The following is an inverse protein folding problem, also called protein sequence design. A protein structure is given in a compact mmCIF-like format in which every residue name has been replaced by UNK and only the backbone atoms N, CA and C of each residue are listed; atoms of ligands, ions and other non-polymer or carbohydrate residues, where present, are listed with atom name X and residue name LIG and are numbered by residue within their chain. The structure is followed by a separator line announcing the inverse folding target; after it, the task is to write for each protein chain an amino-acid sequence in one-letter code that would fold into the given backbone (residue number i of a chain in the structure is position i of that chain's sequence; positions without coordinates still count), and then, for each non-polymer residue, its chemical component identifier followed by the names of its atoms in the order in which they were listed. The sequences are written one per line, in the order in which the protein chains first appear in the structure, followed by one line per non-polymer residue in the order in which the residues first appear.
data_IF_642966748846
#
_entry.id   IF_642966748846
#
_cell.length_a   1.000
_cell.length_b   1.000
_cell.length_c   1.000
_cell.angle_alpha   90.00
_cell.angle_beta   90.00
_cell.angle_gamma   90.00
#
_symmetry.space_group_name_H-M   'P 1'
#
loop_
_entity.id
_entity.type
_entity.pdbx_description
1 polymer ?
#
# COMPACT_ATOMS: atom_id res chain seq x y z
N UNK A 1 -51.76 7.84 9.58
CA UNK A 1 -50.15 7.10 9.94
C UNK A 1 -49.95 6.05 9.97
N UNK A 2 -50.28 5.22 8.48
CA UNK A 2 -49.96 4.17 8.00
C UNK A 2 -48.75 3.69 8.81
N UNK A 3 -49.45 2.40 9.47
CA UNK A 3 -48.08 1.32 10.00
C UNK A 3 -47.97 0.72 8.82
N UNK A 4 -46.09 0.70 9.21
CA UNK A 4 -45.38 -0.34 8.32
C UNK A 4 -45.88 -1.95 8.65
N UNK A 5 -46.21 -2.34 7.42
CA UNK A 5 -46.81 -3.72 7.29
C UNK A 5 -45.29 -4.39 8.03
N UNK A 6 -45.37 -5.08 9.06
CA UNK A 6 -44.09 -5.67 9.86
C UNK A 6 -43.69 -6.48 9.38
N UNK A 7 -44.40 -7.53 8.33
CA UNK A 7 -43.75 -8.69 7.68
C UNK A 7 -42.53 -8.79 6.51
N UNK A 8 -42.67 -7.80 6.17
CA UNK A 8 -41.42 -7.66 5.29
C UNK A 8 -40.11 -7.04 5.70
N UNK A 9 -40.28 -6.26 6.55
CA UNK A 9 -38.80 -6.42 7.52
C UNK A 9 -38.15 -7.09 8.00
N UNK A 10 -39.11 -8.25 8.71
CA UNK A 10 -38.38 -9.53 9.51
C UNK A 10 -38.24 -10.45 8.79
N UNK A 11 -38.39 -10.87 7.17
CA UNK A 11 -38.28 -11.07 6.53
C UNK A 11 -36.77 -10.98 5.76
N UNK A 12 -36.62 -10.09 5.05
CA UNK A 12 -35.53 -9.31 5.09
C UNK A 12 -34.36 -9.72 5.94
N UNK A 13 -34.90 -9.01 7.43
CA UNK A 13 -33.87 -9.15 8.66
C UNK A 13 -33.12 -11.07 8.88
N UNK A 14 -34.17 -11.87 8.62
CA UNK A 14 -34.26 -13.16 8.60
C UNK A 14 -33.26 -13.67 7.61
N UNK A 15 -33.63 -13.24 6.61
CA UNK A 15 -32.41 -13.43 5.23
C UNK A 15 -31.09 -12.73 5.65
N UNK A 16 -31.03 -11.64 5.28
CA UNK A 16 -30.08 -11.41 5.69
C UNK A 16 -28.93 -11.85 7.41
N UNK A 17 -29.79 -12.07 8.11
CA UNK A 17 -29.13 -12.68 9.35
C UNK A 17 -28.37 -13.73 8.92
N UNK A 18 -28.95 -14.58 8.02
CA UNK A 18 -29.31 -16.28 8.02
C UNK A 18 -27.78 -15.92 7.08
N UNK A 19 -27.30 -15.32 5.98
CA UNK A 19 -26.40 -15.23 5.16
C UNK A 19 -24.92 -14.89 5.94
N UNK A 20 -25.18 -13.78 6.81
CA UNK A 20 -23.80 -13.68 7.63
C UNK A 20 -23.64 -15.07 8.66
N UNK A 21 -24.40 -15.44 9.21
CA UNK A 21 -24.12 -16.60 9.79
C UNK A 21 -23.71 -17.58 9.20
N UNK A 22 -24.62 -18.03 7.98
CA UNK A 22 -24.07 -19.01 7.01
C UNK A 22 -22.54 -18.63 6.70
N UNK A 23 -22.20 -17.68 6.12
CA UNK A 23 -21.05 -17.12 5.80
C UNK A 23 -19.90 -17.78 6.82
N UNK A 24 -20.05 -17.13 8.17
CA UNK A 24 -19.22 -17.21 9.01
C UNK A 24 -18.85 -18.16 9.48
N UNK A 25 -19.65 -19.58 9.50
CA UNK A 25 -19.80 -20.84 9.60
C UNK A 25 -18.86 -21.73 8.49
N UNK A 26 -18.85 -21.01 7.63
CA UNK A 26 -18.37 -21.64 6.62
C UNK A 26 -17.02 -21.16 6.15
N UNK A 27 -16.58 -20.01 6.75
CA UNK A 27 -15.34 -19.59 6.95
C UNK A 27 -14.38 -20.01 8.19
N UNK A 28 -15.04 -20.80 9.72
CA UNK A 28 -14.61 -21.41 10.38
C UNK A 28 -14.63 -23.03 10.03
N UNK A 29 -15.47 -23.19 8.81
CA UNK A 29 -15.50 -24.98 8.16
C UNK A 29 -14.04 -24.75 7.98
N UNK A 30 -13.47 -23.55 6.94
CA UNK A 30 -11.90 -23.68 5.91
C UNK A 30 -11.15 -23.75 7.12
N UNK A 31 -11.01 -22.76 7.94
CA UNK A 31 -10.18 -22.51 9.50
C UNK A 31 -9.77 -23.95 9.68
N UNK A 32 -10.74 -24.63 10.71
CA UNK A 32 -10.89 -25.42 11.63
C UNK A 32 -10.99 -26.93 11.11
N UNK A 33 -11.48 -27.53 9.96
CA UNK A 33 -11.52 -28.52 9.07
C UNK A 33 -10.54 -28.70 8.13
N UNK A 34 -10.50 -27.66 7.45
CA UNK A 34 -9.57 -28.00 5.70
C UNK A 34 -7.91 -27.64 6.47
N UNK A 35 -7.99 -26.95 7.74
CA UNK A 35 -6.67 -26.09 8.25
C UNK A 35 -6.07 -25.13 7.45
N UNK A 36 -7.29 -24.01 6.20
CA UNK A 36 -7.07 -22.89 5.84
C UNK A 36 -6.87 -21.74 6.45
N UNK A 37 -5.56 -21.26 6.88
CA UNK A 37 -5.91 -20.24 8.03
C UNK A 37 -6.31 -18.91 7.32
N UNK A 38 -7.72 -19.20 6.90
CA UNK A 38 -7.95 -17.14 5.89
C UNK A 38 -8.41 -16.49 7.67
N UNK A 39 -8.38 -16.67 8.14
CA UNK A 39 -8.30 -15.49 9.68
C UNK A 39 -7.23 -14.91 10.02
N UNK A 40 -5.69 -15.07 9.18
CA UNK A 40 -4.93 -14.45 9.24
C UNK A 40 -4.64 -13.42 8.64
N UNK A 41 -5.20 -13.43 7.45
CA UNK A 41 -5.23 -11.89 6.54
C UNK A 41 -6.47 -11.10 7.14
N UNK A 42 -5.90 -10.38 7.49
CA UNK A 42 -7.76 -8.47 7.70
C UNK A 42 -8.16 -8.43 7.03
N UNK A 43 -7.76 -9.24 5.58
CA UNK A 43 -8.77 -8.73 4.10
C UNK A 43 -9.54 -10.10 4.28
N UNK A 44 -9.77 -10.72 4.83
CA UNK A 44 -10.72 -11.66 5.37
C UNK A 44 -12.03 -11.58 6.14
N UNK A 45 -11.42 -10.40 6.97
CA UNK A 45 -12.72 -9.84 7.95
C UNK A 45 -14.07 -9.30 7.45
N UNK A 46 -14.25 -8.93 6.00
CA UNK A 46 -14.91 -8.46 5.72
C UNK A 46 -16.25 -9.32 5.33
N UNK A 47 -16.56 -10.41 5.69
CA UNK A 47 -17.25 -11.49 6.07
C UNK A 47 -18.06 -11.35 7.28
N UNK A 48 -17.58 -11.25 7.99
CA UNK A 48 -18.34 -10.77 9.81
C UNK A 48 -17.99 -9.53 10.28
N UNK A 49 -17.31 -9.06 9.44
CA UNK A 49 -17.24 -7.45 9.91
C UNK A 49 -19.08 -6.42 10.16
N UNK A 50 -19.25 -7.26 8.99
CA UNK A 50 -20.67 -6.79 8.64
C UNK A 50 -22.00 -6.88 10.02
N UNK A 51 -21.47 -7.89 10.07
CA UNK A 51 -22.56 -8.45 11.22
C UNK A 51 -21.93 -7.83 12.47
N UNK A 52 -20.66 -7.58 12.98
CA UNK A 52 -20.15 -6.71 14.22
C UNK A 52 -20.62 -5.49 14.15
N UNK A 53 -20.64 -4.76 13.42
CA UNK A 53 -20.91 -3.51 12.58
C UNK A 53 -22.64 -3.29 12.88
N UNK A 54 -23.39 -4.05 12.83
CA UNK A 54 -25.09 -4.72 12.87
C UNK A 54 -25.15 -4.78 14.54
N UNK A 55 -24.58 -5.42 14.91
CA UNK A 55 -24.16 -6.03 16.50
C UNK A 55 -24.20 -4.80 17.23
N UNK A 56 -23.10 -3.94 17.03
CA UNK A 56 -22.44 -2.91 17.67
C UNK A 56 -23.95 -1.78 16.95
N UNK A 57 -24.42 -1.66 16.07
CA UNK A 57 -25.55 -0.59 16.38
C UNK A 57 -26.95 -0.67 16.83
N UNK A 58 -27.01 -2.02 17.20
CA UNK A 58 -28.81 -2.56 18.04
C UNK A 58 -28.40 -2.19 19.15
N UNK A 59 -27.28 -2.48 19.78
CA UNK A 59 -26.07 -2.06 20.95
C UNK A 59 -26.90 -0.35 21.23
N UNK A 60 -25.88 -0.13 20.75
CA UNK A 60 -25.76 1.64 20.25
C UNK A 60 -27.72 2.10 20.39
N UNK A 61 -28.12 1.62 19.72
CA UNK A 61 -29.58 1.94 19.46
C UNK A 61 -30.70 2.35 20.62
N UNK A 62 -30.21 1.06 21.51
CA UNK A 62 -30.83 0.29 22.80
C UNK A 62 -30.00 1.35 23.49
N UNK A 63 -28.49 1.59 23.56
CA UNK A 63 -28.22 2.84 24.39
C UNK A 63 -28.97 4.20 24.79
N UNK A 64 -29.20 4.27 23.25
CA UNK A 64 -29.34 5.69 22.76
C UNK A 64 -30.75 6.14 23.63
N UNK A 65 -31.68 5.33 23.93
CA UNK A 65 -33.11 5.59 24.43
C UNK A 65 -32.89 5.34 26.10
N UNK A 66 -31.46 4.64 26.54
CA UNK A 66 -31.46 4.19 27.83
C UNK A 66 -31.42 5.76 28.46
N UNK A 67 -31.83 6.18 29.63
CA UNK A 67 -31.72 6.72 30.71
C UNK A 67 -31.02 5.97 31.68
N UNK A 68 -29.75 6.43 31.42
CA UNK A 68 -28.42 5.64 32.71
C UNK A 68 -28.83 6.22 33.80
N UNK A 69 -29.67 4.98 34.73
CA UNK A 69 -29.70 5.46 36.41
C UNK A 69 -28.01 5.39 36.86
N UNK A 70 -27.70 6.39 37.96
CA UNK A 70 -26.52 6.64 38.86
C UNK A 70 -26.07 4.57 39.16
N UNK A 71 -24.79 3.90 38.58
CA UNK A 71 -24.15 3.07 38.89
C UNK A 71 -23.79 3.70 40.52
N UNK A 72 -24.26 2.35 40.96
CA UNK A 72 -23.53 2.37 42.24
C UNK A 72 -22.22 1.76 42.98
N UNK A 73 -21.82 0.96 41.75
CA UNK A 73 -21.43 -0.49 41.88
C UNK A 73 -19.78 -0.05 41.61
N UNK A 74 -19.40 1.18 40.87
CA UNK A 74 -17.97 1.77 40.31
C UNK A 74 -17.93 2.98 41.12
N UNK A 75 -17.33 2.93 42.06
CA UNK A 75 -16.87 4.39 42.48
C UNK A 75 -15.97 5.37 42.16
N UNK A 76 -15.98 5.60 40.75
CA UNK A 76 -15.54 5.96 39.23
C UNK A 76 -16.94 7.26 38.97
N UNK A 77 -16.19 8.45 39.26
CA UNK A 77 -17.15 9.36 38.82
C UNK A 77 -17.24 9.65 36.87
N UNK A 78 -17.45 8.61 36.26
CA UNK A 78 -18.05 8.82 34.71
C UNK A 78 -19.34 9.04 34.87
N UNK A 79 -19.24 10.64 34.33
CA UNK A 79 -20.15 11.28 33.80
C UNK A 79 -21.42 11.15 33.79
N UNK A 80 -22.46 11.77 34.42
CA UNK A 80 -23.85 11.24 34.45
C UNK A 80 -24.60 11.49 32.82
N UNK A 81 -23.68 10.92 31.70
CA UNK A 81 -24.75 11.06 30.63
C UNK A 81 -25.25 10.10 30.14
N UNK A 82 -26.41 11.19 29.93
CA UNK A 82 -27.70 10.40 28.83
C UNK A 82 -27.03 9.51 28.01
N UNK A 83 -27.65 8.39 27.92
CA UNK A 83 -27.49 7.35 26.38
C UNK A 83 -26.96 8.41 25.20
N UNK A 84 -27.92 9.37 24.89
CA UNK A 84 -27.49 10.54 23.44
C UNK A 84 -25.78 10.92 23.32
N UNK A 85 -25.42 11.08 24.66
CA UNK A 85 -24.38 11.46 25.33
C UNK A 85 -22.78 10.69 24.76
N UNK A 86 -23.50 9.63 25.17
CA UNK A 86 -22.36 8.41 25.18
C UNK A 86 -21.98 8.11 23.99
N UNK A 87 -23.17 7.93 23.43
CA UNK A 87 -23.49 7.52 21.88
C UNK A 87 -22.96 8.70 20.75
N UNK A 88 -22.77 9.49 21.16
CA UNK A 88 -21.96 10.88 20.27
C UNK A 88 -21.11 10.69 20.59
N UNK A 89 -20.48 10.46 21.97
CA UNK A 89 -18.45 10.44 22.55
C UNK A 89 -18.04 8.58 21.19
N UNK A 90 -19.21 7.98 21.36
CA UNK A 90 -18.65 6.80 20.28
C UNK A 90 -18.15 7.39 19.09
N UNK A 91 -19.23 8.07 18.30
CA UNK A 91 -19.16 8.35 17.23
C UNK A 91 -18.25 8.99 16.92
N UNK A 92 -17.34 10.23 17.53
CA UNK A 92 -16.52 11.58 17.75
C UNK A 92 -15.02 10.46 18.09
N UNK A 93 -15.17 9.40 18.81
CA UNK A 93 -14.03 8.50 18.92
C UNK A 93 -13.55 7.73 17.09
N UNK A 94 -15.05 7.34 16.75
CA UNK A 94 -14.59 6.12 15.59
C UNK A 94 -14.29 7.06 14.68
N UNK A 95 -15.04 8.48 14.32
CA UNK A 95 -14.83 9.51 13.42
C UNK A 95 -13.36 9.61 13.43
N UNK A 96 -12.41 10.25 14.72
CA UNK A 96 -11.18 10.47 14.75
C UNK A 96 -10.44 9.29 14.50
N UNK A 97 -10.50 8.14 14.73
CA UNK A 97 -9.97 6.55 14.26
C UNK A 97 -9.94 6.78 13.00
N UNK A 98 -10.93 6.59 12.18
CA UNK A 98 -11.21 6.75 10.74
C UNK A 98 -10.07 7.57 10.38
N UNK A 99 -10.30 8.83 10.72
CA UNK A 99 -9.48 10.03 10.21
C UNK A 99 -7.62 9.64 10.44
N UNK A 100 -7.50 9.45 12.00
CA UNK A 100 -5.97 8.93 11.62
C UNK A 100 -5.52 7.61 11.02
N UNK A 101 -6.46 7.39 10.56
CA UNK A 101 -6.11 5.83 8.94
C UNK A 101 -6.19 6.43 8.03
N UNK A 102 -7.08 7.59 7.20
CA UNK A 102 -6.81 7.79 6.19
C UNK A 102 -5.96 9.14 5.92
N UNK A 103 -5.73 9.93 7.18
CA UNK A 103 -4.30 10.35 7.58
C UNK A 103 -2.52 9.57 7.27
N UNK A 104 -2.82 8.64 7.02
CA UNK A 104 -2.05 7.50 6.67
C UNK A 104 -1.05 8.09 8.61
N UNK A 105 -1.97 8.30 9.44
CA UNK A 105 -1.33 8.51 10.95
C UNK A 105 -1.52 6.95 11.81
N UNK A 106 -2.19 6.30 11.49
CA UNK A 106 -2.52 5.27 12.10
C UNK A 106 -2.15 4.03 10.91
N UNK A 107 -1.94 4.13 9.94
CA UNK A 107 -1.12 2.92 9.64
C UNK A 107 -0.30 3.31 8.40
N UNK A 108 0.83 3.86 8.95
CA UNK A 108 2.10 4.46 7.63
C UNK A 108 2.12 3.18 6.62
N UNK A 109 2.33 3.96 5.39
CA UNK A 109 2.45 2.87 4.49
C UNK A 109 3.66 2.31 4.47
N UNK A 110 3.83 0.64 4.98
CA UNK A 110 5.01 -0.02 5.16
C UNK A 110 6.28 0.45 3.81
N UNK A 111 5.60 0.95 2.80
CA UNK A 111 6.25 1.17 1.76
C UNK A 111 5.89 2.72 0.81
N UNK A 112 7.12 3.69 1.06
CA UNK A 112 7.48 4.91 1.14
C UNK A 112 7.81 4.98 -0.80
N UNK A 113 7.33 4.72 -1.91
CA UNK A 113 7.72 4.91 -2.77
C UNK A 113 8.26 6.69 -3.34
N UNK A 114 7.31 7.66 -2.95
CA UNK A 114 7.48 8.87 -3.09
C UNK A 114 8.56 9.55 -2.58
N UNK A 115 8.85 9.06 -1.44
CA UNK A 115 10.08 9.53 -1.16
C UNK A 115 11.58 8.74 -1.99
N UNK A 116 11.45 7.62 -2.28
CA UNK A 116 12.75 6.94 -2.97
C UNK A 116 12.51 7.18 -4.39
N UNK A 117 11.51 7.47 -5.03
CA UNK A 117 11.47 8.63 -6.25
C UNK A 117 11.96 9.32 -6.36
N UNK A 118 11.69 10.83 -5.35
CA UNK A 118 12.39 11.55 -5.33
C UNK A 118 13.72 12.09 -4.63
N UNK A 119 14.06 10.53 -4.39
CA UNK A 119 15.87 10.38 -4.06
C UNK A 119 16.31 10.04 -4.90
N UNK A 120 15.77 8.72 -6.35
CA UNK A 120 16.13 8.66 -7.36
C UNK A 120 16.56 9.75 -8.52
N UNK A 121 15.71 10.71 -8.45
CA UNK A 121 15.73 11.57 -9.22
C UNK A 121 16.81 12.81 -8.66
N UNK A 122 16.87 13.11 -7.83
CA UNK A 122 17.81 14.01 -6.92
C UNK A 122 18.98 13.73 -7.53
N UNK A 123 19.45 12.61 -7.13
CA UNK A 123 20.99 11.78 -7.17
C UNK A 123 21.15 11.04 -8.46
N UNK A 124 20.67 10.76 -9.29
CA UNK A 124 20.78 10.24 -10.76
C UNK A 124 20.76 11.80 -12.29
N UNK A 125 21.62 11.51 -12.82
CA UNK A 125 21.76 12.60 -13.48
C UNK A 125 21.64 11.72 -14.83
N UNK A 126 21.88 10.71 -15.12
CA UNK A 126 21.97 9.40 -16.55
C UNK A 126 20.52 9.17 -16.22
N UNK A 127 20.38 8.03 -17.43
CA UNK A 127 19.28 7.23 -17.74
C UNK A 127 19.34 5.62 -16.77
N UNK A 128 18.31 6.08 -16.32
CA UNK A 128 18.00 5.01 -14.42
C UNK A 128 17.92 3.75 -15.41
N UNK A 129 18.53 2.76 -14.21
CA UNK A 129 17.72 1.22 -14.25
C UNK A 129 17.63 0.98 -13.08
N UNK A 130 16.38 0.73 -12.18
CA UNK A 130 16.41 -0.13 -11.36
C UNK A 130 16.11 -1.68 -11.54
N UNK A 131 17.02 -2.34 -10.72
CA UNK A 131 16.47 -3.49 -10.58
C UNK A 131 16.37 -4.08 -9.13
N UNK A 132 15.83 -5.38 -8.73
CA UNK A 132 15.28 -6.00 -7.73
C UNK A 132 15.19 -7.16 -8.32
N UNK A 133 15.49 -8.24 -7.27
CA UNK A 133 14.88 -9.68 -7.12
C UNK A 133 13.63 -10.32 -6.87
N UNK A 134 13.31 -10.96 -7.84
CA UNK A 134 11.80 -11.30 -7.92
C UNK A 134 11.46 -12.60 -6.99
N UNK A 135 11.29 -12.54 -6.47
CA UNK A 135 10.52 -13.97 -5.54
C UNK A 135 9.34 -14.13 -5.24
N UNK A 136 8.17 -13.10 -4.89
CA UNK A 136 7.09 -13.07 -4.60
C UNK A 136 5.92 -12.15 -5.72
N UNK A 137 4.53 -11.93 -5.49
CA UNK A 137 4.06 -10.93 -6.49
C UNK A 137 4.48 -9.85 -5.25
N UNK A 138 4.53 -9.52 -4.30
CA UNK A 138 5.78 -8.47 -3.19
C UNK A 138 6.54 -7.74 -3.81
N UNK A 139 7.17 -7.98 -4.90
CA UNK A 139 8.45 -7.38 -5.25
C UNK A 139 7.87 -6.36 -6.59
N UNK A 140 7.08 -7.57 -7.39
CA UNK A 140 6.31 -6.61 -8.40
C UNK A 140 5.81 -5.65 -7.85
N UNK A 141 4.82 -5.62 -7.26
CA UNK A 141 3.84 -4.65 -6.39
C UNK A 141 4.87 -3.23 -5.99
N UNK A 142 5.94 -3.75 -5.30
CA UNK A 142 7.09 -2.67 -4.95
C UNK A 142 7.43 -1.85 -6.20
N UNK A 143 7.86 -2.37 -6.94
CA UNK A 143 8.39 -1.92 -8.76
C UNK A 143 7.18 -1.13 -9.35
N UNK A 144 6.19 -1.37 -9.46
CA UNK A 144 4.76 -1.11 -10.16
C UNK A 144 4.40 0.01 -8.96
N UNK A 145 4.73 -0.06 -7.93
CA UNK A 145 4.51 1.45 -6.71
C UNK A 145 5.75 2.99 -7.14
N UNK A 146 6.75 2.11 -7.47
CA UNK A 146 7.86 3.16 -8.02
C UNK A 146 7.55 3.74 -9.09
N UNK A 147 7.21 3.42 -10.04
CA UNK A 147 7.02 3.26 -11.64
C UNK A 147 5.76 3.86 -11.38
N UNK A 148 4.84 3.76 -10.72
CA UNK A 148 3.62 5.00 -10.80
C UNK A 148 3.81 6.03 -10.06
N UNK A 149 4.99 5.97 -8.77
CA UNK A 149 5.09 7.38 -8.43
C UNK A 149 6.02 8.65 -9.43
N UNK A 150 7.07 7.88 -10.56
CA UNK A 150 7.85 8.20 -11.18
C UNK A 150 6.63 9.22 -12.83
N UNK A 151 5.38 8.19 -12.93
CA UNK A 151 4.47 8.54 -13.86
C UNK A 151 3.86 9.81 -13.71
N UNK A 152 3.35 9.79 -12.46
CA UNK A 152 2.76 10.95 -11.15
C UNK A 152 3.32 12.05 -11.43
N UNK A 153 4.92 11.90 -10.86
CA UNK A 153 5.76 12.65 -10.97
C UNK A 153 5.87 13.54 -12.51
N UNK A 154 5.90 12.39 -13.57
CA UNK A 154 5.92 13.00 -14.73
C UNK A 154 4.39 13.57 -15.19
N UNK A 155 3.82 13.26 -14.73
CA UNK A 155 2.22 14.13 -15.07
C UNK A 155 1.70 15.22 -14.33
N UNK A 156 2.72 15.18 -12.88
CA UNK A 156 2.33 16.73 -12.48
C UNK A 156 2.92 18.05 -13.41
N UNK A 157 4.59 17.52 -13.63
CA UNK A 157 5.63 18.28 -14.58
C UNK A 157 4.84 18.56 -15.69
N UNK A 158 4.06 17.78 -16.50
CA UNK A 158 3.36 18.20 -17.37
C UNK A 158 2.50 18.94 -17.06
N UNK A 159 1.32 18.95 -16.13
CA UNK A 159 0.11 19.66 -15.96
C UNK A 159 0.74 20.95 -15.94
N UNK A 160 1.57 21.34 -15.31
CA UNK A 160 2.46 22.45 -14.98
C UNK A 160 3.16 23.44 -16.54
N UNK A 161 4.05 22.90 -17.01
CA UNK A 161 4.35 23.16 -18.69
C UNK A 161 3.52 23.35 -19.81
N UNK A 162 2.25 22.79 -19.48
CA UNK A 162 1.05 22.43 -20.68
C UNK A 162 0.23 23.38 -19.96
N UNK A 163 -0.32 24.32 -20.58
CA UNK A 163 -1.70 25.86 -19.96
C UNK A 163 -2.69 24.97 -20.68
N UNK A 164 -2.54 24.14 -22.05
CA UNK A 164 -4.02 23.65 -22.62
C UNK A 164 -3.86 21.80 -23.32
N UNK A 165 -5.02 20.84 -22.28
CA UNK A 165 -4.78 20.05 -22.57
C UNK A 165 -4.89 19.07 -23.56
N UNK A 166 -5.00 20.00 -24.98
CA UNK A 166 -5.82 19.42 -26.58
C UNK A 166 -4.38 18.91 -27.35
N UNK A 167 -3.69 19.99 -27.00
CA UNK A 167 -2.29 20.34 -27.59
C UNK A 167 -1.20 19.24 -27.18
N UNK A 168 -1.14 18.76 -25.82
CA UNK A 168 -0.31 18.19 -25.40
C UNK A 168 -0.67 16.51 -25.60
N UNK A 169 -1.36 16.24 -26.29
CA UNK A 169 -1.42 14.48 -26.11
C UNK A 169 -0.94 14.60 -27.48
N UNK A 170 -0.64 14.79 -28.16
CA UNK A 170 0.00 14.36 -29.53
C UNK A 170 1.27 14.63 -29.55
N UNK A 171 1.70 15.89 -29.11
CA UNK A 171 2.86 16.59 -29.54
C UNK A 171 4.12 15.55 -28.29
N UNK A 172 3.68 15.93 -27.19
CA UNK A 172 4.20 14.93 -26.12
C UNK A 172 4.88 13.55 -25.54
N UNK A 173 3.86 12.67 -26.86
CA UNK A 173 4.68 11.49 -26.54
C UNK A 173 5.24 10.76 -27.56
N UNK A 174 5.87 11.98 -28.28
CA UNK A 174 6.96 12.12 -29.50
C UNK A 174 8.32 12.89 -29.23
N UNK A 175 7.80 14.40 -28.42
CA UNK A 175 8.81 15.35 -28.52
C UNK A 175 9.68 14.97 -27.29
N UNK A 176 8.87 14.60 -25.96
CA UNK A 176 9.68 14.69 -25.06
C UNK A 176 9.97 13.53 -24.64
N UNK A 177 10.80 12.21 -25.48
CA UNK A 177 11.28 11.57 -24.70
C UNK A 177 12.71 11.81 -25.19
N UNK A 178 13.32 13.10 -25.25
CA UNK A 178 14.25 13.56 -25.21
C UNK A 178 14.89 13.97 -23.87
N UNK A 179 14.20 14.42 -22.82
CA UNK A 179 14.57 15.22 -21.36
C UNK A 179 14.42 14.15 -20.67
N UNK A 180 13.83 13.39 -20.20
CA UNK A 180 13.03 12.21 -18.92
C UNK A 180 14.36 11.12 -19.57
N UNK A 181 15.43 10.69 -18.98
CA UNK A 181 16.30 9.80 -18.88
C UNK A 181 15.65 8.73 -19.13
N UNK A 182 15.47 7.57 -19.69
CA UNK A 182 14.86 6.24 -19.94
C UNK A 182 14.67 5.81 -18.57
N UNK A 183 13.92 5.67 -17.97
CA UNK A 183 14.06 4.30 -16.76
C UNK A 183 13.44 3.01 -17.34
N UNK A 184 14.33 2.41 -16.72
CA UNK A 184 14.05 0.65 -17.20
C UNK A 184 14.33 -0.23 -15.88
N UNK A 185 13.30 -0.78 -15.81
CA UNK A 185 12.96 -1.96 -14.68
C UNK A 185 13.59 -3.02 -15.43
N UNK A 186 14.21 -3.85 -14.04
CA UNK A 186 14.58 -5.42 -14.07
C UNK A 186 14.25 -6.14 -13.14
N UNK A 187 13.66 -7.13 -13.45
CA UNK A 187 13.32 -8.47 -12.88
C UNK A 187 13.38 -8.92 -13.01
N UNK A 188 14.93 -9.93 -12.24
CA UNK A 188 15.27 -11.13 -11.84
C UNK A 188 14.55 -12.20 -10.87
N UNK A 189 14.29 -13.11 -11.98
CA UNK A 189 13.60 -14.14 -11.25
C UNK A 189 14.49 -15.07 -10.44
N UNK A 190 14.19 -15.45 -9.16
CA UNK A 190 14.69 -16.60 -8.15
C UNK A 190 15.32 -17.63 -9.39
N UNK A 191 16.18 -18.33 -9.37
CA UNK A 191 16.32 -19.96 -9.23
C UNK A 191 17.25 -20.23 -8.10
N UNK A 192 17.21 -20.27 -6.97
CA UNK A 192 17.85 -21.03 -5.54
C UNK A 192 18.91 -20.59 -4.95
N UNK A 193 20.06 -19.58 -5.96
CA UNK A 193 21.82 -19.86 -5.56
C UNK A 193 21.61 -17.99 -5.94
N UNK A 194 22.10 -17.66 -4.90
CA UNK A 194 22.48 -15.58 -4.97
C UNK A 194 23.58 -15.29 -6.55
N UNK A 195 24.45 -16.58 -6.58
CA UNK A 195 25.48 -16.00 -7.76
C UNK A 195 24.73 -16.22 -8.76
N UNK A 196 23.60 -17.02 -9.07
CA UNK A 196 23.45 -16.94 -10.36
C UNK A 196 22.41 -15.24 -10.54
N UNK A 197 21.65 -14.85 -9.72
CA UNK A 197 21.19 -13.52 -9.91
C UNK A 197 22.19 -12.54 -10.69
N UNK A 198 23.32 -12.55 -10.23
CA UNK A 198 24.30 -11.59 -9.95
C UNK A 198 25.08 -11.69 -11.46
N UNK A 199 25.11 -12.92 -12.27
CA UNK A 199 25.76 -13.23 -13.34
C UNK A 199 24.33 -13.15 -14.50
N UNK A 200 23.26 -13.19 -14.06
CA UNK A 200 22.03 -12.71 -14.65
C UNK A 200 21.87 -10.95 -15.25
N UNK A 201 21.99 -10.43 -13.80
CA UNK A 201 21.85 -9.19 -14.04
C UNK A 201 23.41 -8.25 -14.83
N UNK A 202 24.54 -8.95 -14.67
CA UNK A 202 25.42 -8.70 -15.98
C UNK A 202 25.08 -9.44 -16.90
N UNK A 203 25.15 -10.47 -17.70
CA UNK A 203 24.54 -10.34 -18.85
C UNK A 203 23.44 -9.36 -19.21
N UNK A 204 22.27 -8.99 -18.42
CA UNK A 204 21.62 -7.59 -19.17
C UNK A 204 22.46 -6.45 -19.33
N UNK A 205 22.85 -6.12 -18.59
CA UNK A 205 23.90 -4.89 -18.14
C UNK A 205 24.37 -4.81 -19.41
N UNK A 206 24.66 -5.70 -19.28
CA UNK A 206 26.10 -5.66 -20.69
C UNK A 206 25.48 -4.86 -21.83
N UNK A 207 24.20 -5.08 -22.44
CA UNK A 207 23.67 -4.88 -23.39
C UNK A 207 23.02 -3.64 -23.44
N UNK A 208 23.11 -2.86 -22.11
CA UNK A 208 22.20 -1.53 -22.06
C UNK A 208 23.01 -0.95 -22.62
N UNK A 209 23.16 0.55 -23.27
CA UNK A 209 23.93 1.67 -23.22
C UNK A 209 24.31 2.56 -22.28
N UNK A 210 25.72 2.71 -22.38
CA UNK A 210 26.52 3.22 -21.62
C UNK A 210 26.13 4.93 -21.70
N UNK A 211 26.15 5.71 -20.54
CA UNK A 211 26.28 5.24 -19.49
C UNK A 211 24.82 5.75 -18.74
N UNK A 212 25.15 4.87 -17.41
CA UNK A 212 23.34 4.71 -17.04
C UNK A 212 23.44 4.96 -15.54
N UNK A 213 22.62 5.35 -14.65
CA UNK A 213 23.12 4.74 -13.26
C UNK A 213 22.16 3.20 -12.50
N UNK A 214 22.74 2.70 -12.16
CA UNK A 214 21.91 1.57 -11.88
C UNK A 214 21.36 1.67 -10.02
N UNK A 215 19.78 1.44 -10.00
CA UNK A 215 19.63 1.45 -8.72
C UNK A 215 19.23 -0.09 -8.09
N UNK A 216 19.77 -0.67 -7.17
CA UNK A 216 19.55 -2.07 -7.06
C UNK A 216 18.34 -1.48 -5.61
N UNK A 217 16.96 -2.30 -5.98
CA UNK A 217 16.08 -1.32 -5.13
C UNK A 217 15.66 -3.04 -4.32
N UNK A 218 15.70 -3.37 -2.66
CA UNK A 218 15.48 -4.53 -2.18
C UNK A 218 15.88 -5.82 -2.95
N UNK A 219 16.94 -5.93 -3.26
CA UNK A 219 17.65 -6.73 -3.86
C UNK A 219 18.45 -8.09 -2.88
N UNK A 220 18.19 -8.89 -2.77
CA UNK A 220 18.66 -9.99 -2.29
C UNK A 220 20.15 -10.32 -2.08
N UNK A 221 20.76 -10.83 -2.69
CA UNK A 221 22.35 -10.71 -2.95
C UNK A 221 22.85 -9.29 -2.07
N UNK A 222 23.71 -9.44 -1.28
CA UNK A 222 24.56 -8.29 -0.41
C UNK A 222 25.17 -7.09 -1.80
N UNK A 223 24.22 -5.97 -1.07
CA UNK A 223 25.05 -5.17 -1.70
C UNK A 223 26.44 -4.57 -2.27
N UNK A 224 27.21 -5.75 -2.01
CA UNK A 224 28.71 -5.15 -2.53
C UNK A 224 29.40 -6.28 -3.69
N UNK A 225 28.70 -6.22 -4.42
CA UNK A 225 28.44 -6.96 -5.90
C UNK A 225 29.40 -5.83 -6.80
N UNK A 226 30.45 -6.59 -7.37
CA UNK A 226 31.61 -6.07 -7.84
C UNK A 226 30.89 -5.77 -9.47
N UNK A 227 30.42 -4.76 -9.69
CA UNK A 227 29.69 -4.82 -11.17
C UNK A 227 30.61 -4.26 -12.14
N UNK A 228 31.58 -4.86 -13.21
CA UNK A 228 32.21 -4.54 -14.09
C UNK A 228 31.36 -2.88 -14.58
N UNK A 229 32.62 -2.26 -14.30
CA UNK A 229 31.91 -0.70 -15.56
C UNK A 229 30.74 0.18 -14.31
N UNK A 230 30.74 -0.64 -13.28
CA UNK A 230 30.09 0.28 -12.25
C UNK A 230 30.93 0.74 -11.36
N UNK A 231 30.78 2.18 -10.41
CA UNK A 231 31.21 2.47 -9.20
C UNK A 231 30.23 2.74 -8.10
N UNK A 232 30.12 1.86 -7.00
CA UNK A 232 29.09 2.18 -5.85
C UNK A 232 29.42 3.65 -5.87
N UNK A 233 28.00 4.49 -5.06
CA UNK A 233 28.24 5.69 -4.42
C UNK A 233 28.18 5.54 -3.07
N UNK A 234 28.89 6.35 -2.89
CA UNK A 234 29.60 6.13 -1.24
C UNK A 234 29.03 7.30 -0.77
N UNK A 235 27.71 8.00 -1.37
CA UNK A 235 27.26 9.00 -0.55
C UNK A 235 26.17 8.46 0.76
N UNK A 236 26.12 9.57 1.84
CA UNK A 236 25.09 9.11 2.42
C UNK A 236 23.73 9.10 1.80
N UNK A 237 23.01 8.13 2.35
CA UNK A 237 21.32 7.89 1.72
C UNK A 237 20.71 8.24 2.62
N UNK A 238 19.13 8.59 3.21
CA UNK A 238 18.79 8.41 3.67
C UNK A 238 17.98 7.22 3.84
N UNK A 239 17.73 6.84 5.19
CA UNK A 239 16.54 5.17 5.74
C UNK A 239 15.19 5.89 4.58
N UNK A 240 14.51 5.07 4.02
CA UNK A 240 13.62 5.08 3.25
C UNK A 240 12.67 3.71 4.07
N UNK A 241 11.60 4.04 4.53
CA UNK A 241 10.55 2.60 5.13
C UNK A 241 10.28 1.81 3.54
N UNK A 242 10.37 0.49 4.15
CA UNK A 242 9.97 -0.13 3.17
C UNK A 242 11.29 -0.75 1.81
N UNK A 243 12.51 -0.15 1.98
CA UNK A 243 13.20 -0.01 0.95
C UNK A 243 14.53 0.22 1.01
N UNK A 244 15.50 -1.14 0.86
CA UNK A 244 16.97 -1.40 1.01
C UNK A 244 17.23 -1.09 -0.20
N UNK A 245 18.25 0.03 -0.66
CA UNK A 245 19.02 -0.19 -1.60
C UNK A 245 20.25 0.75 -2.12
N UNK A 246 20.95 0.68 -3.00
CA UNK A 246 22.51 1.06 -3.74
C UNK A 246 22.29 1.49 -4.82
N UNK A 247 22.94 2.83 -5.06
CA UNK A 247 23.50 3.43 -6.37
C UNK A 247 24.77 2.95 -6.84
N UNK A 248 25.04 2.22 -8.23
CA UNK A 248 25.59 2.33 -8.95
C UNK A 248 26.13 3.53 -9.60
N UNK A 249 26.85 3.83 -10.50
CA UNK A 249 27.58 4.85 -11.58
C UNK A 249 28.39 4.17 -12.37
N UNK A 250 27.28 3.94 -13.86
CA UNK A 250 27.79 3.01 -14.86
C UNK A 250 28.51 3.88 -15.98
N UNK A 251 29.29 3.25 -16.12
CA UNK A 251 30.35 4.43 -17.39
C UNK A 251 31.13 3.28 -18.39
N UNK A 252 31.36 3.68 -19.39
CA UNK A 252 32.08 2.72 -20.28
C UNK A 252 33.56 2.77 -19.74
N UNK A 253 34.59 1.71 -19.11
CA UNK A 253 35.27 1.66 -19.08
C UNK A 253 36.43 2.10 -20.66
N UNK A 254 36.66 3.27 -20.92
CA UNK A 254 37.48 3.05 -21.88
C UNK A 254 39.28 2.68 -21.72
N UNK A 255 39.17 1.80 -21.99
CA UNK A 255 40.77 0.49 -22.06
C UNK A 255 42.00 1.51 -22.21
#
# INVERSE_FOLDING_TARGET
INCLKNSDISFSLITFAGVILASTLLFFGFTYIFGIDLTRGARYSFVYFPAVIILVAVILAQIFELQFVKSKFLNISICTTTGKKAVILIWLMALLSGLTVVSNLGYQKYYRPDLLVSLIEKKSDKPIVIATTHYTHVETGEMMGIAWNMRKKIKQKLQYECREESICKEKFLVNHSMNIAPVKFILLHEELESINQVNSLYKILNKLEYPFDLWLVNFASDFNIAVENCQVDQGEFPLIDGYKYQLYHCHLSSG
#
